data_IF_977221616311
#
_entry.id   IF_977221616311
#
_cell.length_a   1.000
_cell.length_b   1.000
_cell.length_c   1.000
_cell.angle_alpha   90.00
_cell.angle_beta   90.00
_cell.angle_gamma   90.00
#
_symmetry.space_group_name_H-M   'P 1'
#
loop_
_entity.id
_entity.type
_entity.pdbx_description
1 polymer ?
#
# COMPACT_ATOMS: atom_id res chain seq x y z
N UNK A 1 -15.01 -1.48 0.81
CA UNK A 1 -13.93 -1.18 0.17
C UNK A 1 -12.89 -1.38 0.70
N UNK A 2 -11.81 -1.51 -0.71
CA UNK A 2 -10.60 -2.17 -0.24
C UNK A 2 -10.07 -0.20 -0.82
N UNK A 3 -8.80 0.33 0.14
CA UNK A 3 -8.36 1.53 -0.01
C UNK A 3 -6.91 0.71 0.71
N UNK A 4 -5.52 1.18 -0.48
CA UNK A 4 -4.45 0.92 -0.48
C UNK A 4 -4.20 2.68 -0.58
N UNK A 5 -2.54 2.99 0.39
CA UNK A 5 -2.34 4.47 0.29
C UNK A 5 -0.48 4.20 0.25
N UNK A 6 0.23 4.67 -0.61
CA UNK A 6 1.25 4.44 -0.38
C UNK A 6 2.33 5.72 -0.10
N UNK A 7 3.20 5.43 0.97
CA UNK A 7 3.64 6.53 1.70
C UNK A 7 5.37 5.96 2.48
N UNK A 8 6.10 6.65 2.37
CA UNK A 8 6.78 6.79 3.13
C UNK A 8 6.74 6.74 4.48
N UNK A 9 7.85 5.55 5.28
CA UNK A 9 7.51 5.17 7.10
C UNK A 9 8.14 6.34 7.60
N UNK A 10 6.95 6.09 8.50
CA UNK A 10 7.12 7.15 9.47
C UNK A 10 5.84 8.42 9.29
N UNK A 11 5.50 8.58 7.71
CA UNK A 11 4.52 9.34 7.50
C UNK A 11 3.20 8.42 8.07
N UNK A 12 2.39 9.73 8.68
CA UNK A 12 0.55 8.84 9.47
C UNK A 12 0.26 8.84 7.29
N UNK A 13 -0.53 7.68 7.40
CA UNK A 13 -1.59 7.74 5.79
C UNK A 13 -2.24 8.57 5.57
N UNK A 14 -3.08 9.42 6.82
CA UNK A 14 -3.59 9.97 6.86
C UNK A 14 -3.25 11.32 6.83
N UNK A 15 -2.31 11.92 7.65
CA UNK A 15 -1.62 13.36 7.49
C UNK A 15 -1.16 14.15 6.47
N UNK A 16 -0.60 13.01 5.63
CA UNK A 16 -0.30 13.71 3.45
C UNK A 16 -0.89 13.31 2.67
N UNK A 17 -1.10 14.00 1.45
CA UNK A 17 -1.24 13.58 0.01
C UNK A 17 -0.44 12.00 0.17
N UNK A 18 -0.94 10.78 -0.29
CA UNK A 18 0.11 9.77 -0.56
C UNK A 18 1.25 9.48 -1.99
N UNK A 19 2.30 9.04 -2.19
CA UNK A 19 2.86 8.51 -3.22
C UNK A 19 1.85 7.89 -4.57
N UNK A 20 0.78 7.20 -4.25
CA UNK A 20 -0.63 6.97 -5.00
C UNK A 20 -0.98 6.21 -4.17
N UNK A 21 -2.71 6.04 -4.66
CA UNK A 21 -3.50 5.81 -3.98
C UNK A 21 -4.51 4.40 -4.83
N UNK A 22 -5.12 4.06 -4.25
CA UNK A 22 -6.17 2.51 -4.81
C UNK A 22 -7.11 2.88 -4.01
N UNK A 23 -8.30 3.14 -4.96
CA UNK A 23 -9.49 2.68 -3.84
C UNK A 23 -10.71 1.77 -4.64
N UNK A 24 -11.34 0.55 -4.67
CA UNK A 24 -11.94 -0.39 -4.63
C UNK A 24 -13.13 -0.85 -4.35
N UNK A 25 -13.97 -0.98 -4.89
CA UNK A 25 -15.39 -1.26 -4.10
C UNK A 25 -14.91 -2.63 -4.14
N UNK A 26 -15.99 -3.74 -3.33
CA UNK A 26 -15.79 -5.12 -3.37
C UNK A 26 -16.69 -5.58 -2.91
N UNK A 27 -17.49 -6.75 -3.11
CA UNK A 27 -18.34 -7.40 -2.13
C UNK A 27 -18.20 -9.04 -2.01
N UNK A 28 -17.85 -9.86 -1.14
CA UNK A 28 -17.66 -11.05 -0.78
C UNK A 28 -19.30 -11.35 -0.45
N UNK A 29 -19.66 -13.08 -1.22
CA UNK A 29 -19.90 -13.54 -0.36
C UNK A 29 -20.11 -14.18 1.23
N UNK A 30 -20.73 -14.40 2.44
CA UNK A 30 -20.41 -15.14 3.48
C UNK A 30 -19.78 -16.62 2.63
N UNK A 31 -18.22 -16.67 3.45
CA UNK A 31 -18.09 -18.09 3.72
C UNK A 31 -16.78 -17.76 2.44
N UNK A 32 -16.61 -17.31 1.56
CA UNK A 32 -15.89 -16.74 0.34
C UNK A 32 -15.02 -16.19 0.39
N UNK A 33 -13.65 -16.52 -0.23
CA UNK A 33 -12.70 -15.30 -0.44
C UNK A 33 -12.64 -14.82 -1.52
N UNK A 34 -11.92 -13.52 -1.13
CA UNK A 34 -11.45 -12.54 -2.85
C UNK A 34 -10.04 -12.15 -2.86
N UNK A 35 -10.06 -12.24 -3.84
CA UNK A 35 -8.58 -11.64 -3.99
C UNK A 35 -8.68 -10.50 -5.02
N UNK A 36 -7.73 -9.31 -4.82
CA UNK A 36 -7.64 -8.10 -6.14
C UNK A 36 -6.39 -7.71 -6.17
N UNK A 37 -5.57 -7.67 -7.33
CA UNK A 37 -4.41 -6.81 -8.00
C UNK A 37 -4.51 -5.51 -7.75
N UNK A 38 -3.80 -5.02 -6.57
CA UNK A 38 -3.41 -3.01 -6.53
C UNK A 38 -2.18 -3.18 -7.60
N UNK A 39 -2.50 -2.24 -8.31
CA UNK A 39 -1.47 -1.85 -8.75
C UNK A 39 -1.08 -0.42 -8.43
N UNK A 40 -0.18 -0.11 -8.51
CA UNK A 40 0.52 1.41 -8.09
C UNK A 40 1.53 1.33 -9.21
N UNK A 41 1.92 2.86 -9.85
CA UNK A 41 3.13 3.32 -10.25
C UNK A 41 3.84 4.68 -9.48
N UNK A 42 5.01 3.93 -8.39
CA UNK A 42 5.84 4.82 -7.60
C UNK A 42 6.85 5.42 -8.18
N UNK A 43 7.71 6.60 -8.04
CA UNK A 43 8.62 7.22 -8.41
C UNK A 43 9.31 6.32 -7.19
N UNK A 44 10.30 5.91 -7.36
CA UNK A 44 11.76 5.25 -6.71
C UNK A 44 13.02 6.09 -6.77
N UNK A 45 12.94 7.04 -6.16
CA UNK A 45 14.17 7.95 -6.53
C UNK A 45 15.89 7.50 -5.86
N UNK A 46 15.05 7.34 -4.43
CA UNK A 46 16.27 6.67 -3.65
C UNK A 46 16.16 5.11 -3.11
N UNK A 47 16.87 4.62 -2.53
CA UNK A 47 16.99 3.20 -2.04
C UNK A 47 16.32 3.40 -0.31
N UNK A 48 15.45 2.51 -0.09
CA UNK A 48 14.92 2.94 0.71
C UNK A 48 13.68 2.08 0.84
N UNK A 49 12.62 2.09 1.73
CA UNK A 49 11.06 1.55 2.14
C UNK A 49 9.77 2.83 1.23
N UNK A 50 9.31 1.89 1.32
CA UNK A 50 7.79 2.69 0.64
C UNK A 50 6.93 1.49 1.04
N UNK A 51 5.75 2.05 2.46
CA UNK A 51 4.79 1.03 3.00
C UNK A 51 3.31 2.06 2.04
N UNK A 52 2.94 0.30 1.54
CA UNK A 52 1.74 0.05 1.67
C UNK A 52 0.34 0.22 2.65
N UNK A 53 -0.23 1.22 3.14
CA UNK A 53 -1.34 1.09 3.60
C UNK A 53 -2.55 -0.06 3.32
N UNK A 54 -2.83 -0.62 4.06
CA UNK A 54 -3.92 -1.92 3.20
C UNK A 54 -4.67 -1.67 4.14
N UNK A 55 -6.51 -0.92 4.18
CA UNK A 55 -7.32 -1.06 5.20
C UNK A 55 -8.66 -1.79 4.09
N UNK A 56 -9.37 -1.65 4.88
CA UNK A 56 -10.83 -2.56 4.48
C UNK A 56 -12.07 -1.55 5.14
N UNK A 57 -12.66 -0.83 4.66
CA UNK A 57 -13.59 -0.14 4.98
C UNK A 57 -13.16 1.57 6.05
N UNK A 58 -13.22 0.95 7.27
CA UNK A 58 -12.63 2.18 8.31
C UNK A 58 -11.79 1.63 9.06
N UNK A 59 -11.00 -0.05 9.00
CA UNK A 59 -10.63 -0.47 9.77
C UNK A 59 -9.33 0.16 9.94
N UNK A 60 -8.54 -0.80 11.20
CA UNK A 60 -6.92 -0.40 10.61
C UNK A 60 -5.95 -0.44 9.85
N UNK A 61 -5.19 0.35 9.51
CA UNK A 61 -4.34 0.47 8.39
C UNK A 61 -3.24 -0.82 9.27
N UNK A 62 -3.13 -1.55 7.70
CA UNK A 62 -2.20 -2.67 7.81
C UNK A 62 -1.13 -2.22 6.69
N UNK A 63 -0.14 -1.74 7.46
CA UNK A 63 1.13 -1.53 6.21
C UNK A 63 2.10 -2.83 5.93
N UNK A 64 2.65 -3.10 4.90
CA UNK A 64 3.00 -3.74 3.77
C UNK A 64 4.83 -2.97 3.48
N UNK A 65 5.46 -3.64 3.66
CA UNK A 65 6.43 -2.93 3.17
C UNK A 65 7.10 -3.12 2.04
N UNK A 66 7.73 -2.53 0.83
CA UNK A 66 8.59 -2.48 -0.64
C UNK A 66 9.88 -2.12 0.35
N UNK A 67 10.84 -2.60 0.02
CA UNK A 67 11.98 -2.35 0.58
C UNK A 67 12.98 -2.48 -0.63
N UNK A 68 13.58 -1.32 -1.31
CA UNK A 68 14.59 -1.14 -2.85
C UNK A 68 15.84 -1.36 -1.98
N UNK A 69 16.56 -2.06 -1.92
CA UNK A 69 17.81 -2.13 -1.41
C UNK A 69 18.98 -1.83 -3.23
N UNK A 70 20.31 -1.36 -2.74
CA UNK A 70 21.36 -0.62 -3.19
C UNK A 70 21.82 -2.39 -4.28
N UNK A 71 22.13 -2.57 -5.34
CA UNK A 71 22.78 -3.53 -5.89
C UNK A 71 23.74 -3.79 -4.79
N UNK A 72 24.11 -5.22 -5.08
CA UNK A 72 25.13 -5.87 -4.44
C UNK A 72 26.56 -5.71 -5.16
N UNK A 73 28.04 -5.55 -4.66
CA UNK A 73 29.02 -5.70 -5.31
C UNK A 73 29.13 -7.04 -5.85
N UNK A 74 29.42 -7.31 -7.55
CA UNK A 74 29.67 -8.46 -8.08
C UNK A 74 31.05 -8.87 -7.22
#
# INVERSE_FOLDING_TARGET
MLQVVFQRPGIDPEATPPLAQNVSPFRVEPGKFTYRLVRAELPIEEYGQVLAHCRIGLGSWVPVPLTVLPPVSA
#
